data_IF_299588361228
#
_entry.id   IF_299588361228
#
_cell.length_a   1.000
_cell.length_b   1.000
_cell.length_c   1.000
_cell.angle_alpha   90.00
_cell.angle_beta   90.00
_cell.angle_gamma   90.00
#
_symmetry.space_group_name_H-M   'P 1'
#
loop_
_entity.id
_entity.type
_entity.pdbx_description
1 polymer ?
#
# COMPACT_ATOMS: atom_id res chain seq x y z
N UNK A 1 -4.87 -14.21 6.95
CA UNK A 1 -3.41 -13.68 7.42
C UNK A 1 -3.31 -14.52 8.81
N UNK A 2 -2.06 -15.66 8.59
CA UNK A 2 -1.34 -16.42 9.44
C UNK A 2 -0.28 -15.66 10.65
N UNK A 3 -0.32 -15.21 11.37
CA UNK A 3 0.62 -14.21 12.28
C UNK A 3 1.64 -15.25 12.83
N UNK A 4 1.48 -16.13 12.46
CA UNK A 4 3.04 -17.26 12.72
C UNK A 4 3.66 -17.45 11.61
N UNK A 5 3.12 -17.22 10.76
CA UNK A 5 3.96 -17.29 8.78
C UNK A 5 4.40 -15.66 8.96
N UNK A 6 3.72 -14.96 9.67
CA UNK A 6 4.43 -13.35 9.84
C UNK A 6 5.55 -13.26 11.01
N UNK A 7 5.61 -13.66 11.97
CA UNK A 7 6.56 -13.16 13.05
C UNK A 7 7.72 -13.88 12.24
N UNK A 8 7.42 -15.53 12.21
CA UNK A 8 8.99 -16.05 11.57
C UNK A 8 9.34 -15.55 10.36
N UNK A 9 8.77 -15.13 9.10
CA UNK A 9 9.40 -14.16 8.10
C UNK A 9 10.06 -13.05 8.65
N UNK A 10 9.38 -12.16 10.06
CA UNK A 10 10.00 -11.38 10.98
C UNK A 10 11.39 -11.69 11.48
N UNK A 11 11.85 -12.67 11.10
CA UNK A 11 13.20 -13.57 12.23
C UNK A 11 14.20 -12.77 12.03
N UNK A 12 15.63 -12.94 12.22
CA UNK A 12 16.97 -12.59 12.34
C UNK A 12 17.14 -12.03 10.71
N UNK A 13 17.40 -10.76 10.23
CA UNK A 13 17.99 -10.16 9.12
C UNK A 13 16.42 -9.69 8.19
N UNK A 14 15.31 -9.47 8.61
CA UNK A 14 14.25 -8.97 8.44
C UNK A 14 14.35 -7.38 8.54
N UNK A 15 15.45 -6.92 9.59
CA UNK A 15 15.51 -5.34 9.33
C UNK A 15 16.62 -5.17 8.03
N UNK A 16 17.33 -5.45 7.17
CA UNK A 16 18.55 -5.89 6.07
C UNK A 16 17.23 -4.89 4.86
N UNK A 17 18.15 -3.85 4.37
CA UNK A 17 17.48 -3.37 3.68
C UNK A 17 17.05 -4.23 2.13
N UNK A 18 16.08 -4.31 2.00
CA UNK A 18 15.68 -5.42 0.73
C UNK A 18 15.41 -6.53 1.65
N UNK A 19 15.16 -6.85 2.49
CA UNK A 19 14.76 -8.28 3.17
C UNK A 19 13.33 -8.57 2.52
N UNK A 20 13.44 -10.01 2.15
CA UNK A 20 11.81 -10.33 1.69
C UNK A 20 11.09 -10.33 2.74
N UNK A 21 11.11 -9.83 3.83
CA UNK A 21 9.76 -9.34 4.61
C UNK A 21 9.66 -7.99 4.67
N UNK A 22 10.67 -7.20 4.65
CA UNK A 22 10.62 -5.89 4.26
C UNK A 22 10.05 -5.44 3.03
N UNK A 23 10.16 -6.23 2.00
CA UNK A 23 9.36 -6.26 0.81
C UNK A 23 8.33 -7.08 1.15
N UNK A 24 7.56 -7.98 1.55
CA UNK A 24 5.91 -7.97 2.02
C UNK A 24 4.80 -6.45 2.62
N UNK A 25 6.05 -6.07 3.30
CA UNK A 25 5.48 -5.03 4.38
C UNK A 25 5.57 -3.74 3.16
N UNK A 26 6.59 -3.75 2.62
CA UNK A 26 6.07 -2.58 1.31
C UNK A 26 5.09 -2.85 0.14
N UNK A 27 4.80 -3.96 0.12
CA UNK A 27 3.10 -4.38 -0.83
C UNK A 27 2.05 -4.22 0.37
N UNK A 28 2.41 -3.77 1.26
CA UNK A 28 1.17 -3.31 2.05
C UNK A 28 0.88 -1.64 1.99
N UNK A 29 2.48 -1.02 2.37
CA UNK A 29 2.12 0.50 2.50
C UNK A 29 3.41 0.57 1.47
N UNK A 30 3.58 1.53 0.76
CA UNK A 30 4.92 2.05 -0.16
C UNK A 30 5.57 2.38 0.57
N UNK A 31 5.56 3.50 1.81
CA UNK A 31 6.28 3.80 2.27
C UNK A 31 7.49 3.33 2.85
N UNK A 32 9.20 3.56 2.50
CA UNK A 32 10.03 2.58 3.09
C UNK A 32 9.81 3.40 4.53
N UNK A 33 9.96 4.27 5.28
CA UNK A 33 9.56 4.44 6.69
C UNK A 33 8.48 3.57 7.27
N UNK A 34 7.38 3.78 6.41
CA UNK A 34 6.29 2.80 7.81
C UNK A 34 7.22 1.57 7.46
N UNK A 35 7.62 0.85 6.58
CA UNK A 35 8.41 -0.62 6.65
C UNK A 35 9.04 -0.85 7.55
N UNK A 36 10.30 0.46 7.28
CA UNK A 36 11.28 0.22 8.52
C UNK A 36 10.78 0.44 9.94
N UNK A 37 9.74 0.75 10.37
CA UNK A 37 9.12 1.42 12.07
C UNK A 37 8.62 0.14 11.74
N UNK A 38 7.55 -0.73 10.93
CA UNK A 38 7.13 -1.85 11.29
C UNK A 38 7.76 -2.96 11.40
N UNK A 39 9.45 -3.19 11.08
CA UNK A 39 9.98 -4.66 11.33
C UNK A 39 10.45 -4.54 12.60
N UNK A 40 10.21 -3.22 13.50
CA UNK A 40 11.10 -2.75 14.65
C UNK A 40 9.60 -3.33 15.52
N UNK A 41 8.95 -3.64 15.41
CA UNK A 41 7.02 -3.93 16.09
C UNK A 41 7.00 -5.41 16.00
N UNK A 42 7.55 -6.46 15.26
CA UNK A 42 7.26 -7.67 15.18
C UNK A 42 8.90 -8.17 16.08
N UNK A 43 8.54 -9.52 16.53
CA UNK A 43 7.05 -10.29 16.76
C UNK A 43 6.19 -9.60 17.34
N UNK A 44 4.42 -10.08 16.79
CA UNK A 44 3.05 -9.33 16.91
C UNK A 44 2.34 -10.95 17.65
N UNK A 45 1.96 -10.43 18.86
CA UNK A 45 1.15 -11.49 19.59
C UNK A 45 -0.30 -11.64 19.13
N UNK A 46 -1.00 -10.74 18.51
CA UNK A 46 -2.14 -10.74 17.73
C UNK A 46 -2.45 -9.71 16.72
N UNK A 47 -3.67 -9.73 15.86
CA UNK A 47 -3.92 -9.34 15.15
C UNK A 47 -4.35 -7.43 15.58
N UNK A 48 -4.64 -7.28 16.75
CA UNK A 48 -4.84 -6.08 17.26
C UNK A 48 -3.68 -5.38 17.53
N UNK A 49 -2.32 -6.27 18.26
CA UNK A 49 -1.14 -6.07 18.23
C UNK A 49 -0.72 -5.53 17.08
N UNK A 50 -0.94 -5.89 16.10
CA UNK A 50 -0.63 -6.08 14.54
C UNK A 50 -0.88 -4.37 13.73
N UNK A 51 -2.50 -4.35 14.56
CA UNK A 51 -3.47 -3.19 14.03
C UNK A 51 -2.49 -1.42 14.70
N UNK A 52 -2.07 -2.52 16.31
CA UNK A 52 -1.27 -0.67 17.08
C UNK A 52 -0.17 -0.67 16.51
N UNK A 53 0.65 -1.74 16.19
CA UNK A 53 2.04 -1.39 15.53
C UNK A 53 1.81 -0.70 13.86
N UNK A 54 1.06 -0.67 13.66
CA UNK A 54 0.91 -0.01 12.04
C UNK A 54 0.39 1.58 12.61
N UNK A 55 -0.85 1.35 13.43
CA UNK A 55 -1.02 3.02 12.94
C UNK A 55 0.09 3.76 14.51
N UNK A 56 0.74 3.04 15.22
CA UNK A 56 2.14 3.63 15.54
C UNK A 56 2.97 4.25 14.72
N UNK A 57 3.32 3.22 13.60
CA UNK A 57 4.60 4.04 12.62
C UNK A 57 3.56 4.57 11.44
N UNK A 58 2.40 4.81 11.60
CA UNK A 58 1.70 5.84 10.95
C UNK A 58 1.66 6.81 11.29
N UNK A 59 1.97 7.22 12.53
CA UNK A 59 1.85 8.64 13.76
C UNK A 59 3.50 8.85 13.38
N UNK A 60 4.11 8.40 12.64
CA UNK A 60 5.59 8.95 12.45
C UNK A 60 5.95 9.46 11.19
N UNK A 61 5.24 9.02 10.11
CA UNK A 61 5.19 9.32 9.03
C UNK A 61 4.98 11.10 8.77
N UNK A 62 6.35 11.49 7.58
CA UNK A 62 5.88 12.97 7.19
C UNK A 62 5.05 12.99 6.18
N UNK A 63 4.62 14.23 5.62
CA UNK A 63 4.19 14.33 3.98
C UNK A 63 4.53 13.41 3.13
N UNK A 64 5.94 13.14 2.85
CA UNK A 64 6.83 12.61 2.10
C UNK A 64 7.06 11.33 1.74
N UNK A 65 7.00 10.77 2.98
CA UNK A 65 6.68 9.40 3.13
C UNK A 65 5.07 8.80 2.75
N UNK A 66 4.07 9.63 3.40
CA UNK A 66 2.74 9.46 2.34
C UNK A 66 2.71 9.80 0.94
N UNK A 67 3.80 10.54 0.63
CA UNK A 67 3.49 10.21 -1.15
C UNK A 67 4.22 9.61 -1.69
N UNK A 68 5.38 9.24 -0.72
CA UNK A 68 5.76 7.79 -1.78
C UNK A 68 5.01 5.84 -1.26
N UNK A 69 4.11 6.19 -0.49
CA UNK A 69 3.26 5.47 -0.19
C UNK A 69 1.97 5.61 -1.53
N UNK A 70 1.58 6.61 -1.50
CA UNK A 70 0.51 7.22 -2.44
C UNK A 70 1.32 6.74 -3.67
N UNK A 71 2.32 6.59 -4.43
CA UNK A 71 2.69 7.06 -5.50
C UNK A 71 3.03 5.50 -6.08
N UNK A 72 3.36 4.77 -4.66
CA UNK A 72 3.14 3.12 -4.71
C UNK A 72 2.09 2.47 -5.83
N UNK A 73 0.86 3.03 -5.44
CA UNK A 73 -0.59 2.65 -5.44
C UNK A 73 -0.82 3.14 -7.50
N UNK A 74 -1.40 1.59 -8.25
CA UNK A 74 -2.10 1.92 -9.52
C UNK A 74 -2.98 2.90 -8.99
N UNK A 75 -2.78 4.05 -10.31
CA UNK A 75 -4.00 4.75 -10.82
C UNK A 75 -5.93 4.07 -10.76
N UNK A 76 -6.62 3.98 -10.02
CA UNK A 76 -7.93 3.84 -10.43
C UNK A 76 -8.21 3.96 -11.64
N UNK A 77 -8.96 2.90 -12.32
CA UNK A 77 -9.49 2.68 -13.82
C UNK A 77 -8.51 1.69 -14.39
N UNK A 78 -7.94 2.23 -16.33
CA UNK A 78 -7.46 1.49 -17.05
C UNK A 78 -6.00 1.19 -16.43
N UNK A 79 -5.55 -0.20 -15.61
CA UNK A 79 -4.09 0.23 -15.67
C UNK A 79 -3.41 -0.21 -16.56
N UNK A 80 -2.49 0.57 -16.68
CA UNK A 80 -1.47 0.37 -17.71
C UNK A 80 -0.14 -0.65 -17.56
N UNK A 81 -0.34 -1.07 -16.24
CA UNK A 81 1.15 -2.09 -15.71
C UNK A 81 0.26 -2.56 -15.40
N UNK A 82 0.91 -4.24 -14.98
CA UNK A 82 0.74 -5.72 -14.51
C UNK A 82 0.20 -4.82 -12.67
N UNK A 83 -0.57 -5.60 -12.05
CA UNK A 83 -1.19 -5.64 -10.83
C UNK A 83 -1.20 -6.44 -10.13
N UNK A 84 -0.95 -6.33 -8.82
CA UNK A 84 -1.61 -8.11 -7.94
C UNK A 84 -2.58 -8.14 -8.03
N UNK A 85 -2.53 -9.50 -7.50
CA UNK A 85 -4.02 -10.11 -7.75
C UNK A 85 -5.30 -8.94 -6.40
N UNK A 86 -4.90 -8.89 -5.88
CA UNK A 86 -5.36 -8.33 -4.58
C UNK A 86 -5.85 -6.60 -4.77
N UNK A 87 -5.27 -6.16 -5.40
CA UNK A 87 -5.24 -4.60 -6.25
C UNK A 87 -6.27 -4.83 -7.23
N UNK A 88 -6.35 -5.78 -8.01
CA UNK A 88 -7.03 -5.79 -8.61
C UNK A 88 -8.25 -6.33 -8.72
N UNK A 89 -8.62 -7.24 -7.23
CA UNK A 89 -9.65 -7.18 -6.70
C UNK A 89 -10.46 -6.34 -6.03
N UNK A 90 -9.27 -5.05 -5.44
CA UNK A 90 -10.36 -3.64 -4.84
C UNK A 90 -10.43 -2.57 -6.06
N UNK A 91 -10.06 -3.02 -7.26
CA UNK A 91 -10.69 -2.32 -8.76
C UNK A 91 -11.30 -3.01 -9.22
N UNK A 92 -12.21 -4.37 -8.83
CA UNK A 92 -13.04 -5.19 -9.97
C UNK A 92 -13.86 -4.50 -10.19
N UNK A 93 -14.79 -3.42 -9.39
CA UNK A 93 -16.16 -2.62 -9.66
C UNK A 93 -15.97 -1.89 -10.59
N UNK A 94 -14.86 -1.15 -10.82
CA UNK A 94 -14.09 -0.18 -11.94
C UNK A 94 -13.65 -1.10 -13.15
N UNK A 95 -13.41 -2.38 -12.79
CA UNK A 95 -12.70 -3.33 -14.24
C UNK A 95 -13.71 -3.32 -15.14
N UNK A 96 -14.95 -3.51 -14.49
CA UNK A 96 -16.45 -3.80 -15.41
C UNK A 96 -16.69 -2.75 -15.79
N UNK A 97 -16.26 -1.48 -15.47
CA UNK A 97 -17.39 -0.50 -15.86
C UNK A 97 -17.03 0.16 -17.13
N UNK A 98 -18.03 0.66 -18.18
CA UNK A 98 -18.14 0.94 -19.58
C UNK A 98 -16.83 1.75 -19.91
N UNK A 99 -16.46 1.62 -21.46
CA UNK A 99 -15.58 2.82 -21.81
C UNK A 99 -15.28 4.03 -21.42
N UNK A 100 -16.72 4.38 -21.18
CA UNK A 100 -17.31 6.30 -20.99
C UNK A 100 -16.51 6.53 -19.56
N UNK A 101 -17.25 5.50 -18.65
CA UNK A 101 -16.92 5.78 -17.51
C UNK A 101 -15.46 5.97 -17.38
N UNK A 102 -14.44 4.56 -18.00
CA UNK A 102 -13.24 4.69 -17.67
C UNK A 102 -12.27 5.73 -18.43
N UNK A 103 -12.57 6.11 -19.09
CA UNK A 103 -12.58 7.31 -20.04
C UNK A 103 -12.53 8.84 -19.12
N UNK A 104 -13.52 8.96 -18.61
CA UNK A 104 -13.70 9.87 -17.17
C UNK A 104 -12.94 9.75 -16.52
N UNK A 105 -13.07 8.37 -15.60
CA UNK A 105 -11.62 8.28 -14.51
C UNK A 105 -10.26 8.92 -15.28
N UNK A 106 -9.63 8.51 -15.98
CA UNK A 106 -8.85 8.98 -16.58
C UNK A 106 -8.68 10.42 -16.84
N UNK A 107 -9.25 11.17 -17.32
CA UNK A 107 -9.54 12.58 -17.01
C UNK A 107 -9.85 12.92 -16.10
N UNK A 108 -10.48 12.30 -14.67
CA UNK A 108 -10.72 12.98 -13.39
C UNK A 108 -9.17 12.45 -12.76
N UNK A 109 -8.59 11.61 -13.05
CA UNK A 109 -7.24 11.15 -12.30
C UNK A 109 -6.39 12.32 -12.91
N UNK A 110 -6.16 13.20 -14.08
CA UNK A 110 -5.37 13.65 -14.79
C UNK A 110 -5.47 15.27 -14.15
N UNK A 111 -7.03 15.52 -13.79
CA UNK A 111 -7.56 16.86 -13.19
C UNK A 111 -7.06 16.74 -11.64
N UNK A 112 -6.94 15.79 -11.21
CA UNK A 112 -6.75 15.87 -9.62
C UNK A 112 -5.37 15.60 -9.40
N UNK A 113 -4.13 15.13 -10.15
CA UNK A 113 -2.66 15.12 -10.03
C UNK A 113 -2.43 16.57 -10.55
N UNK A 114 -2.73 17.21 -11.38
CA UNK A 114 -2.55 18.42 -11.90
C UNK A 114 -3.00 19.47 -11.03
N UNK A 115 -4.03 19.06 -10.07
CA UNK A 115 -4.27 19.89 -9.26
C UNK A 115 -3.48 19.67 -7.64
N UNK A 116 -3.05 18.68 -7.33
CA UNK A 116 -2.45 18.32 -6.07
C UNK A 116 -1.08 17.41 -6.04
N UNK A 117 -0.69 17.66 -7.08
CA UNK A 117 0.47 16.70 -7.53
C UNK A 117 1.05 15.10 -6.85
N UNK A 118 -0.03 14.18 -6.40
CA UNK A 118 -0.07 12.84 -6.23
C UNK A 118 -1.18 12.38 -6.89
N UNK A 119 -1.39 10.84 -6.82
CA UNK A 119 -2.02 10.02 -7.69
C UNK A 119 -3.79 9.77 -6.03
N UNK A 120 -5.05 9.89 -6.75
CA UNK A 120 -5.68 9.50 -5.44
C UNK A 120 -5.37 7.99 -5.56
N UNK A 121 -5.93 7.73 -4.07
CA UNK A 121 -5.86 6.88 -3.43
C UNK A 121 -7.07 6.53 -2.62
N UNK A 122 -8.10 5.24 -2.68
CA UNK A 122 -9.50 4.86 -2.04
C UNK A 122 -9.47 3.62 -1.35
N UNK A 123 -9.45 3.76 -0.23
CA UNK A 123 -10.27 2.40 0.66
C UNK A 123 -10.92 1.78 -0.43
N UNK A 124 -10.60 0.98 -1.56
CA UNK A 124 -12.03 0.29 -2.43
C UNK A 124 -11.91 -1.37 -1.64
N UNK A 125 -12.81 -1.63 -1.77
CA UNK A 125 -13.44 -3.02 -1.42
C UNK A 125 -13.95 -3.72 -2.38
#
# INVERSE_FOLDING_TARGET
MDLSVLNVAAADGADEEGSPFRQKLLHCCGSKRWAAEMVKMFPVRDFAELCQAADTADATLTREDWLEAFAAHPRIGRTKKPIMEWEAQEQKATKNADDAVLDRLEELNDEYYKKFGYVVVLATC
#
